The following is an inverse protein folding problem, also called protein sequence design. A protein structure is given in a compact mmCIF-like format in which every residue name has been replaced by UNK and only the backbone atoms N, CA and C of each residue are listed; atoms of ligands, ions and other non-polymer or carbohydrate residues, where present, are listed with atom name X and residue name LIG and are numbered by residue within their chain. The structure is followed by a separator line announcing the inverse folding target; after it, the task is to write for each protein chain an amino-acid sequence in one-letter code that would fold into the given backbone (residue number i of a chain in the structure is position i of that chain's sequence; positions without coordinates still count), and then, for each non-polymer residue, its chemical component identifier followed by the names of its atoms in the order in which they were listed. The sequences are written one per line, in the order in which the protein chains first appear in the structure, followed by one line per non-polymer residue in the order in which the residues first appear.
data_IF_656623492081
#
_entry.id   IF_656623492081
#
_cell.length_a   1.000
_cell.length_b   1.000
_cell.length_c   1.000
_cell.angle_alpha   90.00
_cell.angle_beta   90.00
_cell.angle_gamma   90.00
#
_symmetry.space_group_name_H-M   'P 1'
#
loop_
_entity.id
_entity.type
_entity.pdbx_description
1 polymer ?
#
# COMPACT_ATOMS: atom_id res chain seq x y z
N UNK A 1 27.49 -19.42 -21.98
CA UNK A 1 27.89 -18.55 -23.62
C UNK A 1 26.60 -17.53 -23.41
N UNK A 2 27.82 -16.43 -23.87
CA UNK A 2 26.49 -14.93 -23.91
C UNK A 2 25.55 -14.78 -24.60
N UNK A 3 25.62 -15.68 -26.27
CA UNK A 3 24.63 -15.94 -27.54
C UNK A 3 23.48 -17.09 -26.67
N UNK A 4 23.45 -17.63 -25.95
CA UNK A 4 22.51 -18.70 -25.34
C UNK A 4 21.83 -17.81 -24.37
N UNK A 5 22.40 -16.90 -23.53
CA UNK A 5 21.76 -15.73 -22.48
C UNK A 5 20.87 -14.76 -23.34
N UNK A 6 21.88 -13.84 -24.25
CA UNK A 6 20.74 -13.16 -25.24
C UNK A 6 19.70 -13.87 -25.87
N UNK A 7 19.40 -14.76 -26.44
CA UNK A 7 18.35 -15.70 -26.96
C UNK A 7 17.30 -15.82 -25.91
N UNK A 8 17.70 -16.23 -24.89
CA UNK A 8 16.78 -16.45 -23.96
C UNK A 8 16.15 -15.43 -23.12
N UNK A 9 16.92 -14.05 -23.12
CA UNK A 9 16.13 -13.08 -23.11
C UNK A 9 15.29 -12.50 -24.14
N UNK A 10 15.89 -12.60 -25.25
CA UNK A 10 14.67 -12.48 -26.57
C UNK A 10 13.59 -12.54 -26.09
N UNK A 11 13.37 -14.23 -25.93
CA UNK A 11 12.43 -15.28 -25.82
C UNK A 11 11.45 -14.94 -24.88
N UNK A 12 11.96 -14.87 -23.85
CA UNK A 12 11.30 -14.14 -22.25
C UNK A 12 10.28 -12.97 -22.90
N UNK A 13 10.99 -11.50 -23.68
CA UNK A 13 10.55 -10.88 -23.89
C UNK A 13 9.18 -10.67 -24.69
N UNK A 14 9.36 -11.19 -25.36
CA UNK A 14 8.10 -11.94 -26.36
C UNK A 14 7.00 -12.94 -26.02
N UNK A 15 7.58 -13.64 -25.24
CA UNK A 15 6.59 -14.02 -24.15
C UNK A 15 5.59 -13.26 -23.34
N UNK A 16 6.44 -12.16 -22.57
CA UNK A 16 5.96 -11.17 -21.44
C UNK A 16 5.43 -10.39 -22.57
N UNK A 17 5.85 -9.37 -23.65
CA UNK A 17 4.73 -8.68 -24.20
C UNK A 17 3.44 -9.26 -24.80
N UNK A 18 3.44 -10.51 -25.41
CA UNK A 18 2.37 -11.60 -25.71
C UNK A 18 1.21 -11.55 -24.03
N UNK A 19 1.83 -12.02 -22.97
CA UNK A 19 1.09 -11.88 -22.00
C UNK A 19 0.69 -10.82 -21.73
N UNK A 20 1.33 -9.16 -21.47
CA UNK A 20 0.67 -8.26 -21.37
C UNK A 20 -0.61 -7.82 -22.98
N UNK A 21 -0.15 -8.12 -24.00
CA UNK A 21 -1.18 -7.85 -24.77
C UNK A 21 -2.66 -8.54 -24.66
N UNK A 22 -2.59 -10.06 -24.59
CA UNK A 22 -3.71 -10.80 -23.80
C UNK A 22 -4.57 -9.95 -23.09
N UNK A 23 -3.33 -9.56 -21.70
CA UNK A 23 -4.07 -9.13 -20.73
C UNK A 23 -4.58 -7.97 -20.79
N UNK A 24 -4.08 -7.09 -21.57
CA UNK A 24 -5.00 -5.93 -21.84
C UNK A 24 -6.15 -6.55 -22.62
N UNK A 25 -6.33 -7.08 -24.06
CA UNK A 25 -7.73 -7.56 -24.26
C UNK A 25 -8.60 -8.33 -23.34
N UNK A 26 -8.97 -8.92 -22.49
CA UNK A 26 -8.91 -9.38 -21.12
C UNK A 26 -9.34 -8.21 -20.55
N UNK A 27 -8.72 -7.23 -19.79
CA UNK A 27 -9.51 -5.77 -19.06
C UNK A 27 -10.15 -5.37 -20.31
N UNK A 28 -10.21 -5.12 -21.30
CA UNK A 28 -11.06 -4.56 -22.44
C UNK A 28 -12.76 -5.39 -22.06
N UNK A 29 -12.26 -6.41 -22.28
CA UNK A 29 -13.77 -7.60 -21.99
C UNK A 29 -14.32 -7.69 -20.79
N UNK A 30 -13.44 -7.29 -20.13
CA UNK A 30 -14.31 -7.76 -18.46
C UNK A 30 -14.51 -6.24 -18.06
N UNK A 31 -14.30 -5.27 -18.36
CA UNK A 31 -14.65 -3.86 -17.74
C UNK A 31 -15.72 -3.63 -17.60
N UNK A 32 -15.81 -2.66 -16.65
CA UNK A 32 -16.88 -2.35 -15.63
C UNK A 32 -16.62 -1.18 -15.48
N UNK A 33 -18.31 0.15 -15.66
CA UNK A 33 -18.03 1.29 -15.28
C UNK A 33 -17.40 1.12 -13.57
N UNK A 34 -18.34 0.77 -12.69
CA UNK A 34 -17.41 0.48 -11.53
C UNK A 34 -16.37 -0.22 -10.80
N UNK A 35 -15.66 -0.56 -12.03
CA UNK A 35 -14.10 -1.04 -11.66
C UNK A 35 -13.32 0.12 -10.94
N UNK A 36 -13.02 -0.64 -9.59
CA UNK A 36 -11.89 0.11 -8.47
C UNK A 36 -10.84 -0.18 -9.22
N UNK A 37 -9.99 0.46 -9.83
CA UNK A 37 -8.84 -0.20 -10.42
C UNK A 37 -7.36 0.56 -9.09
N UNK A 38 -6.01 0.29 -9.17
CA UNK A 38 -5.37 0.43 -7.96
C UNK A 38 -5.03 1.80 -7.69
N UNK A 39 -5.19 2.66 -9.24
CA UNK A 39 -4.73 4.31 -9.24
C UNK A 39 -5.74 4.63 -8.55
N UNK A 40 -7.07 4.64 -8.84
CA UNK A 40 -8.14 5.05 -8.42
C UNK A 40 -8.30 4.83 -7.03
N UNK A 41 -8.38 3.37 -6.78
CA UNK A 41 -8.09 3.51 -5.04
C UNK A 41 -7.49 3.98 -4.15
N UNK A 42 -6.07 4.56 -5.20
CA UNK A 42 -5.66 5.17 -4.10
C UNK A 42 -5.89 6.17 -4.09
N UNK A 43 -6.22 7.18 -5.28
CA UNK A 43 -6.82 8.54 -5.19
C UNK A 43 -8.02 8.71 -4.28
N UNK A 44 -8.91 7.68 -4.82
CA UNK A 44 -9.85 7.81 -3.20
C UNK A 44 -9.56 7.30 -1.59
N UNK A 45 -8.59 6.63 -1.42
CA UNK A 45 -8.13 6.92 -0.37
C UNK A 45 -7.38 7.87 0.41
N UNK A 46 -6.52 8.97 -0.76
CA UNK A 46 -6.31 10.02 -0.42
C UNK A 46 -7.45 11.18 -0.25
N UNK A 47 -8.16 10.92 -1.04
CA UNK A 47 -9.33 11.79 -0.36
C UNK A 47 -10.17 11.41 0.98
N UNK A 48 -10.01 10.24 1.23
CA UNK A 48 -11.04 9.75 2.24
C UNK A 48 -10.15 9.73 3.67
N UNK A 49 -8.83 9.94 3.82
CA UNK A 49 -8.29 9.93 4.93
C UNK A 49 -7.81 11.49 5.53
N UNK A 50 -7.80 12.37 4.19
CA UNK A 50 -7.45 13.88 4.58
C UNK A 50 -6.20 14.30 4.47
N UNK A 51 -6.03 15.64 4.95
CA UNK A 51 -4.76 16.13 4.39
C UNK A 51 -3.30 15.25 4.24
N UNK A 52 -2.96 15.12 2.81
CA UNK A 52 -1.87 13.97 2.73
C UNK A 52 -0.63 14.61 3.67
N UNK A 53 -0.28 15.75 3.87
CA UNK A 53 0.60 16.02 4.76
C UNK A 53 0.87 15.50 5.84
N UNK A 54 0.34 15.87 6.93
CA UNK A 54 0.57 15.73 8.39
C UNK A 54 -0.73 15.83 9.20
N UNK A 55 -1.22 14.67 9.98
CA UNK A 55 -2.43 15.04 10.89
C UNK A 55 -1.35 14.77 12.02
N UNK A 56 -1.86 15.44 13.04
CA UNK A 56 -1.06 15.74 14.49
C UNK A 56 -2.40 14.94 15.59
N UNK A 57 -1.71 14.22 16.33
CA UNK A 57 -2.36 13.92 17.45
C UNK A 57 -1.75 13.82 18.96
N UNK A 58 -2.08 15.16 19.92
CA UNK A 58 -1.74 14.67 21.04
C UNK A 58 -2.01 13.56 22.19
N UNK A 59 -1.61 13.42 22.77
CA UNK A 59 -1.27 11.80 24.12
C UNK A 59 -2.81 11.56 24.27
N UNK A 60 -3.70 12.65 24.53
CA UNK A 60 -5.28 12.35 24.94
C UNK A 60 -6.48 12.08 23.49
N UNK A 61 -5.78 12.52 22.49
CA UNK A 61 -6.32 11.85 20.98
C UNK A 61 -5.56 10.77 20.29
N UNK A 62 -4.63 9.81 21.18
CA UNK A 62 -4.29 8.48 20.88
C UNK A 62 -5.38 7.27 20.13
N UNK A 63 -6.61 7.32 21.38
CA UNK A 63 -7.59 6.81 20.39
C UNK A 63 -8.33 7.19 19.39
N UNK A 64 -8.24 8.37 19.04
CA UNK A 64 -8.89 8.64 17.68
C UNK A 64 -7.73 8.33 16.31
N UNK A 65 -6.18 8.35 16.79
CA UNK A 65 -4.80 7.93 15.98
C UNK A 65 -5.63 6.60 16.15
N UNK A 66 -5.90 6.01 16.87
CA UNK A 66 -5.78 4.25 16.74
C UNK A 66 -7.04 3.91 15.74
N UNK A 67 -7.90 4.65 15.86
CA UNK A 67 -9.80 4.59 14.81
C UNK A 67 -9.02 4.53 13.59
N UNK A 68 -8.14 5.74 13.08
CA UNK A 68 -7.88 6.06 11.68
C UNK A 68 -6.97 5.57 11.09
N UNK A 69 -5.95 4.27 12.14
CA UNK A 69 -5.59 3.46 11.86
C UNK A 69 -6.16 2.25 11.43
N UNK A 70 -6.94 1.98 12.24
CA UNK A 70 -8.13 1.05 11.96
C UNK A 70 -9.05 0.89 10.89
N UNK A 71 -9.33 2.22 10.51
CA UNK A 71 -9.69 2.55 9.59
C UNK A 71 -8.69 2.39 8.29
N UNK A 72 -8.12 2.74 8.30
CA UNK A 72 -6.87 2.84 6.94
C UNK A 72 -6.07 1.06 6.90
N UNK A 73 -6.17 0.40 8.05
CA UNK A 73 -6.15 -0.90 7.79
C UNK A 73 -7.14 -2.18 7.75
N UNK A 74 -8.60 -1.88 7.71
CA UNK A 74 -9.46 -2.82 7.59
C UNK A 74 -10.60 -2.08 6.76
N UNK A 75 -10.35 -0.37 6.29
CA UNK A 75 -11.76 0.03 6.12
C UNK A 75 -12.97 0.35 6.67
N UNK A 76 -13.81 0.82 6.56
CA UNK A 76 -15.58 1.16 7.29
C UNK A 76 -15.44 -0.37 8.31
N UNK A 77 -15.74 0.13 9.25
CA UNK A 77 -16.63 -1.14 9.82
C UNK A 77 -17.51 -1.70 9.10
N UNK A 78 -18.15 -3.30 9.27
CA UNK A 78 -19.00 -3.65 8.83
C UNK A 78 -20.13 -3.98 9.55
N UNK A 79 -20.36 -3.56 11.10
CA UNK A 79 -21.33 -3.85 12.14
C UNK A 79 -21.15 -2.31 13.01
N UNK A 80 -22.27 -2.41 13.40
CA UNK A 80 -22.44 -0.69 14.03
C UNK A 80 -21.73 -0.86 15.55
N UNK A 81 -21.40 -2.30 16.06
CA UNK A 81 -20.33 -2.40 17.20
C UNK A 81 -18.83 -2.22 16.69
N UNK A 82 -18.68 -2.19 16.11
CA UNK A 82 -17.25 -1.70 15.33
C UNK A 82 -16.08 -2.77 14.61
N UNK A 83 -15.07 -2.95 14.88
CA UNK A 83 -14.52 -3.64 14.09
C UNK A 83 -14.17 -4.98 15.20
N UNK A 84 -13.72 -6.59 14.73
CA UNK A 84 -13.60 -7.52 15.51
C UNK A 84 -12.72 -7.27 16.30
N UNK A 85 -12.26 -8.00 17.49
CA UNK A 85 -11.44 -7.98 18.42
C UNK A 85 -10.06 -8.77 17.76
N UNK A 86 -10.45 -9.70 17.08
CA UNK A 86 -8.81 -10.15 16.29
C UNK A 86 -8.45 -8.95 15.80
N UNK A 87 -9.11 -8.01 15.08
CA UNK A 87 -8.26 -7.15 14.18
C UNK A 87 -7.93 -5.86 14.93
N UNK A 88 -8.67 -5.61 16.06
CA UNK A 88 -8.44 -4.76 16.98
C UNK A 88 -6.80 -4.69 17.37
N UNK A 89 -6.36 -6.32 17.92
CA UNK A 89 -5.15 -6.78 18.48
C UNK A 89 -4.28 -6.36 17.23
N UNK A 90 -4.20 -6.51 15.90
CA UNK A 90 -3.72 -5.97 14.65
C UNK A 90 -3.56 -4.34 15.34
N UNK A 91 -4.50 -3.64 14.91
CA UNK A 91 -4.55 -2.17 14.99
C UNK A 91 -3.47 -1.78 16.28
N UNK A 92 -3.37 -2.26 17.39
CA UNK A 92 -2.35 -1.97 19.06
C UNK A 92 -1.01 -2.46 18.97
N UNK A 93 -1.00 -3.65 17.73
CA UNK A 93 0.50 -4.08 17.55
C UNK A 93 0.78 -3.29 16.56
N UNK A 94 0.34 -2.30 15.54
CA UNK A 94 1.07 -1.37 14.25
C UNK A 94 1.03 -0.09 14.91
N UNK A 95 -0.02 0.50 16.14
CA UNK A 95 -0.49 1.51 16.80
C UNK A 95 1.72 1.91 17.83
N UNK A 96 1.67 0.31 18.43
CA UNK A 96 2.54 0.49 19.26
C UNK A 96 4.17 0.60 18.07
N UNK A 97 3.96 0.04 16.87
CA UNK A 97 5.02 -0.14 16.23
C UNK A 97 5.38 1.64 15.75
N UNK A 98 4.20 2.24 15.58
CA UNK A 98 4.26 3.84 15.20
C UNK A 98 4.77 4.18 16.15
N UNK A 99 4.03 4.32 17.43
CA UNK A 99 4.71 4.87 18.58
C UNK A 99 5.93 4.40 18.93
N UNK A 100 6.53 3.54 19.11
CA UNK A 100 8.18 3.13 18.82
C UNK A 100 8.65 3.84 18.47
N UNK A 101 8.72 3.72 16.78
CA UNK A 101 9.46 4.66 15.65
C UNK A 101 9.24 6.10 15.72
N UNK A 102 7.66 6.82 16.49
CA UNK A 102 7.89 8.30 16.71
C UNK A 102 9.00 8.29 18.01
N UNK A 103 8.75 7.32 19.39
CA UNK A 103 9.48 7.47 20.19
C UNK A 103 11.05 7.78 19.98
N UNK A 104 11.70 7.01 18.99
CA UNK A 104 13.12 6.56 18.24
C UNK A 104 13.50 8.42 17.58
N UNK A 105 12.46 9.34 17.29
CA UNK A 105 12.45 10.58 16.66
C UNK A 105 12.13 11.98 16.97
N UNK A 106 11.51 11.61 18.16
CA UNK A 106 11.02 12.71 18.67
C UNK A 106 11.19 13.29 20.27
N UNK A 107 10.82 14.40 20.49
CA UNK A 107 11.59 14.94 21.42
C UNK A 107 9.79 15.08 22.44
N UNK A 108 8.98 14.83 21.77
CA UNK A 108 7.69 15.00 23.14
C UNK A 108 7.09 13.39 22.26
N UNK A 109 7.49 12.83 22.93
CA UNK A 109 7.07 10.83 23.06
C UNK A 109 5.64 11.18 22.48
N UNK A 110 4.60 12.04 23.67
CA UNK A 110 2.98 11.78 23.52
C UNK A 110 2.59 12.58 22.29
N UNK A 111 3.71 13.22 21.21
CA UNK A 111 2.64 13.76 19.65
C UNK A 111 2.97 13.20 18.74
N UNK A 112 2.18 12.82 17.79
CA UNK A 112 2.57 12.08 16.73
C UNK A 112 1.82 12.56 15.78
N UNK A 113 2.88 13.33 14.77
CA UNK A 113 2.45 13.56 13.39
C UNK A 113 2.87 12.49 12.20
N UNK A 114 1.38 12.26 11.73
CA UNK A 114 1.82 11.07 11.28
C UNK A 114 1.25 11.29 9.46
N UNK A 115 1.02 10.90 8.62
CA UNK A 115 0.55 10.37 7.26
C UNK A 115 0.31 8.99 6.94
N UNK A 116 -0.96 8.97 5.84
CA UNK A 116 -1.94 7.77 5.55
C UNK A 116 -1.55 7.52 4.32
N UNK A 117 -0.31 6.71 3.54
CA UNK A 117 -0.50 6.62 2.08
C UNK A 117 -0.84 5.02 1.84
N UNK A 118 -0.77 4.68 0.49
CA UNK A 118 -1.14 3.52 -0.14
C UNK A 118 -0.27 2.59 -0.73
N UNK A 119 0.35 1.82 -0.83
CA UNK A 119 0.65 0.44 -1.77
C UNK A 119 -0.56 0.07 -2.35
N UNK A 120 -0.82 0.10 -3.84
CA UNK A 120 -1.73 -1.01 -4.24
C UNK A 120 -0.75 -1.83 -5.02
N UNK A 121 -1.19 -3.47 -4.49
CA UNK A 121 -0.11 -4.03 -5.46
C UNK A 121 -0.63 -5.02 -6.41
N UNK A 122 -0.81 -5.19 -7.61
CA UNK A 122 -1.60 -5.91 -8.72
C UNK A 122 -0.47 -7.37 -9.04
N UNK A 123 -1.31 -8.48 -8.99
CA UNK A 123 -0.89 -9.81 -9.33
C UNK A 123 -0.14 -9.41 -10.56
N UNK A 124 1.21 -9.96 -11.30
CA UNK A 124 1.98 -10.14 -12.47
C UNK A 124 1.04 -10.27 -13.66
N UNK A 125 1.30 -10.10 -14.90
CA UNK A 125 0.22 -10.20 -15.64
C UNK A 125 0.71 -11.64 -16.02
N UNK A 126 0.86 -12.59 -16.02
CA UNK A 126 1.20 -13.96 -15.86
C UNK A 126 0.45 -14.50 -15.10
N UNK A 127 -0.03 -14.35 -13.74
CA UNK A 127 -0.73 -14.80 -12.82
C UNK A 127 -1.86 -14.33 -12.86
N UNK A 128 -2.13 -12.93 -13.32
CA UNK A 128 -3.72 -12.70 -13.91
C UNK A 128 -4.31 -13.42 -15.00
N UNK A 129 -3.54 -13.75 -15.56
CA UNK A 129 -3.88 -14.78 -16.88
C UNK A 129 -3.95 -15.80 -16.65
N UNK A 130 -3.48 -16.72 -15.77
CA UNK A 130 -3.89 -18.00 -14.98
C UNK A 130 -4.65 -17.73 -14.37
N UNK A 131 -5.21 -16.79 -13.46
CA UNK A 131 -6.60 -16.69 -12.79
C UNK A 131 -7.12 -16.69 -13.17
N UNK A 132 -7.65 -16.15 -14.85
CA UNK A 132 -8.92 -16.11 -15.49
C UNK A 132 -8.95 -17.71 -16.02
N UNK A 133 -8.37 -17.98 -16.46
CA UNK A 133 -8.04 -19.69 -16.87
C UNK A 133 -8.94 -20.10 -16.40
N UNK A 134 -8.86 -20.07 -14.53
CA UNK A 134 -9.34 -20.74 -13.47
C UNK A 134 -10.47 -20.43 -13.04
N UNK A 135 -10.95 -18.87 -12.78
CA UNK A 135 -11.73 -18.18 -12.49
C UNK A 135 -12.77 -17.80 -13.72
N UNK A 136 -13.95 -18.13 -14.05
CA UNK A 136 -14.92 -17.82 -15.36
C UNK A 136 -15.03 -16.01 -15.04
N UNK A 137 -15.52 -15.77 -13.58
CA UNK A 137 -15.82 -14.51 -13.49
C UNK A 137 -14.62 -13.50 -13.09
N UNK A 138 -13.26 -13.89 -13.18
CA UNK A 138 -12.22 -13.10 -12.78
C UNK A 138 -12.42 -12.04 -13.77
N UNK A 139 -11.95 -10.75 -12.82
CA UNK A 139 -11.89 -8.95 -13.66
C UNK A 139 -10.30 -8.91 -13.08
N UNK A 140 -9.71 -8.80 -14.04
CA UNK A 140 -8.18 -8.67 -13.83
C UNK A 140 -7.88 -6.54 -13.14
N UNK A 141 -8.98 -6.02 -13.38
CA UNK A 141 -9.31 -4.88 -13.39
C UNK A 141 -9.68 -4.38 -12.14
N UNK A 142 -10.08 -5.36 -11.18
CA UNK A 142 -10.44 -5.24 -9.80
C UNK A 142 -9.89 -5.99 -8.75
N UNK A 143 -8.29 -6.43 -9.27
CA UNK A 143 -7.76 -7.76 -8.86
C UNK A 143 -6.43 -6.74 -7.78
N UNK A 144 -6.90 -5.90 -7.18
CA UNK A 144 -6.18 -5.20 -6.25
C UNK A 144 -5.94 -5.39 -5.11
N UNK A 145 -4.97 -5.25 -4.76
CA UNK A 145 -4.44 -5.39 -2.53
C UNK A 145 -3.68 -4.27 -2.31
N UNK A 146 -4.78 -3.52 -2.05
CA UNK A 146 -4.16 -1.80 -1.17
C UNK A 146 -3.80 -2.22 0.39
N UNK A 147 -2.60 -2.15 0.52
CA UNK A 147 -2.02 -1.82 1.92
C UNK A 147 -1.39 -0.61 2.54
N UNK A 148 -1.54 -0.14 3.64
CA UNK A 148 -1.65 0.94 4.05
C UNK A 148 -0.17 1.19 4.71
N UNK A 149 0.44 2.19 4.27
CA UNK A 149 1.79 2.59 4.57
C UNK A 149 1.42 4.17 5.50
N UNK A 150 1.94 3.72 6.74
CA UNK A 150 2.27 5.23 7.81
C UNK A 150 3.58 5.56 7.80
N UNK A 151 3.06 6.81 7.57
CA UNK A 151 4.39 7.91 7.63
C UNK A 151 4.60 8.86 8.78
N UNK A 152 5.72 8.80 9.57
CA UNK A 152 6.04 9.73 10.52
C UNK A 152 6.63 10.64 10.04
N UNK A 153 6.39 11.74 10.42
CA UNK A 153 7.40 12.80 10.38
C UNK A 153 8.61 13.17 11.30
N UNK A 154 9.68 13.08 11.05
CA UNK A 154 11.18 13.31 11.88
C UNK A 154 11.49 14.80 11.63
N UNK A 155 11.33 15.61 10.70
CA UNK A 155 12.02 16.93 10.67
C UNK A 155 10.59 18.07 10.25
N UNK A 156 11.39 18.92 11.30
CA UNK A 156 9.61 20.10 11.23
C UNK A 156 10.72 21.33 10.42
N UNK A 157 10.06 22.20 9.96
CA UNK A 157 10.42 22.96 8.79
C UNK A 157 11.35 23.41 7.38
N UNK A 158 10.92 22.04 6.89
CA UNK A 158 11.23 22.03 5.49
C UNK A 158 10.16 21.89 5.00
N UNK A 159 9.96 22.06 3.36
CA UNK A 159 8.89 21.58 2.33
C UNK A 159 9.09 20.26 2.14
N UNK A 160 10.10 19.77 2.07
CA UNK A 160 10.65 18.11 2.12
C UNK A 160 10.74 17.61 3.41
N UNK A 161 10.04 17.63 4.59
CA UNK A 161 10.30 16.70 5.92
C UNK A 161 11.08 15.44 5.53
N UNK A 162 12.13 15.07 6.22
CA UNK A 162 12.73 13.87 6.76
C UNK A 162 11.47 12.71 7.33
N UNK A 163 11.16 11.59 6.56
CA UNK A 163 10.42 10.50 6.73
C UNK A 163 10.81 9.41 7.42
N UNK A 164 9.62 8.94 8.32
CA UNK A 164 9.97 7.09 8.48
C UNK A 164 8.81 6.46 8.15
N UNK A 165 9.04 5.18 7.36
CA UNK A 165 7.81 4.77 6.65
C UNK A 165 7.90 3.23 7.53
N UNK A 166 6.47 3.01 7.71
CA UNK A 166 6.00 1.68 8.05
C UNK A 166 4.72 1.41 7.34
N UNK A 167 4.75 -0.11 7.28
CA UNK A 167 4.06 -0.90 6.55
C UNK A 167 2.50 -1.40 8.02
N UNK A 168 2.19 -2.27 6.95
CA UNK A 168 1.26 -2.52 7.32
C UNK A 168 1.23 -3.40 8.43
N UNK A 169 2.20 -3.91 8.66
CA UNK A 169 2.27 -5.26 9.48
C UNK A 169 3.49 -4.59 10.85
N UNK A 170 3.69 -3.39 10.56
CA UNK A 170 4.48 -2.52 11.81
C UNK A 170 6.15 -2.86 11.94
N UNK A 171 6.68 -3.53 10.19
CA UNK A 171 8.12 -3.03 10.09
C UNK A 171 8.84 -1.47 9.21
N UNK A 172 9.42 -0.79 9.84
CA UNK A 172 10.04 0.24 9.92
C UNK A 172 11.23 0.27 8.29
N UNK A 173 11.13 1.92 8.05
CA UNK A 173 11.88 2.00 6.89
C UNK A 173 12.75 3.68 6.69
N UNK A 174 13.83 3.58 6.96
CA UNK A 174 13.90 5.15 7.61
C UNK A 174 14.15 6.08 6.08
N UNK A 175 13.81 5.10 5.32
CA UNK A 175 13.46 6.28 3.39
C UNK A 175 13.06 5.50 2.71
N UNK A 176 12.13 6.29 2.09
CA UNK A 176 11.76 5.73 0.73
C UNK A 176 11.81 4.75 -0.07
N UNK A 177 13.23 4.90 -0.45
CA UNK A 177 14.22 3.91 -1.38
C UNK A 177 14.68 2.73 -0.20
N UNK A 178 14.11 2.71 0.92
CA UNK A 178 14.70 1.60 1.59
C UNK A 178 13.24 0.61 1.92
N UNK A 179 11.80 1.72 1.76
CA UNK A 179 10.59 0.93 1.28
C UNK A 179 10.76 -0.38 0.42
N UNK A 180 10.98 0.58 -0.64
CA UNK A 180 10.72 -0.08 -1.95
C UNK A 180 11.87 -1.53 -2.45
N UNK A 181 12.97 -1.40 -1.95
CA UNK A 181 14.12 -2.08 -1.75
C UNK A 181 13.72 -3.14 -0.90
N UNK A 182 13.74 -3.10 0.49
CA UNK A 182 13.57 -3.94 1.68
C UNK A 182 11.83 -4.56 2.25
N UNK A 183 10.77 -4.06 1.25
CA UNK A 183 9.68 -4.85 1.75
C UNK A 183 9.97 -6.20 1.55
N UNK A 184 8.75 -6.87 1.75
CA UNK A 184 8.64 -8.60 1.52
C UNK A 184 7.64 -8.98 1.14
N UNK A 185 6.95 -8.20 -0.01
CA UNK A 185 5.87 -8.54 -0.68
C UNK A 185 6.31 -9.65 -2.16
N UNK A 186 5.61 -10.80 -2.03
CA UNK A 186 5.29 -11.51 -3.15
C UNK A 186 6.50 -10.69 -4.44
N UNK A 187 6.36 -10.72 -5.35
CA UNK A 187 6.54 -10.70 -6.41
C UNK A 187 5.56 -10.30 -7.53
N UNK A 188 4.89 -8.49 -7.32
CA UNK A 188 4.07 -8.11 -7.87
C UNK A 188 4.18 -6.55 -8.25
N UNK A 189 3.60 -5.91 -9.43
CA UNK A 189 3.41 -4.82 -9.47
C UNK A 189 2.90 -3.97 -8.49
N UNK A 190 3.93 -3.09 -8.15
CA UNK A 190 3.44 -2.19 -7.07
C UNK A 190 3.40 -0.58 -7.70
N UNK A 191 1.74 0.11 -7.89
CA UNK A 191 1.51 1.14 -7.99
C UNK A 191 1.57 1.76 -6.52
N UNK A 192 2.12 2.87 -6.64
CA UNK A 192 2.95 3.98 -5.28
C UNK A 192 3.04 4.97 -5.52
N UNK A 193 2.91 6.20 -4.68
CA UNK A 193 2.80 7.08 -4.56
C UNK A 193 4.18 8.12 -5.33
N UNK A 194 4.47 9.07 -5.93
CA UNK A 194 5.62 9.54 -6.28
C UNK A 194 6.41 10.60 -5.11
N UNK A 195 7.43 9.63 -4.80
CA UNK A 195 8.72 9.88 -3.97
C UNK A 195 8.00 9.77 -2.35
N UNK A 196 6.95 8.68 -2.44
CA UNK A 196 6.24 8.98 -1.19
C UNK A 196 5.56 10.17 -0.75
N UNK A 197 5.37 10.34 -1.54
CA UNK A 197 3.78 11.66 -1.34
C UNK A 197 2.77 11.72 -2.44
#
# INVERSE_FOLDING_TARGET
DFLVALSNAENFLVVENQQEKNLEELREKTASENDMGSTNYQKLMADMLGDRDWDRFEHDQHEYLKKKIAFALLGPPQKEEGYEKKDLKKVEALYGSILKSNHEITKYKGRVEISFMYNCTEPLPSEKMSRAKKYIEYNPNTDVMPLPIFVIRKCHGSADPCRVFIDNIGRTYQTWHEYIAKNKFHQCEMILPLNGR
#
